data_IF_438008243930
#
_entry.id   IF_438008243930
#
_cell.length_a   1.000
_cell.length_b   1.000
_cell.length_c   1.000
_cell.angle_alpha   90.00
_cell.angle_beta   90.00
_cell.angle_gamma   90.00
#
_symmetry.space_group_name_H-M   'P 1'
#
loop_
_entity.id
_entity.type
_entity.pdbx_description
1 polymer ?
#
# COMPACT_ATOMS: atom_id res chain seq x y z
N UNK A 1 -8.49 6.52 8.36
CA UNK A 1 -8.39 6.87 6.73
C UNK A 1 -7.02 6.78 6.37
N UNK A 2 -5.87 6.32 6.89
CA UNK A 2 -4.55 6.60 6.31
C UNK A 2 -3.94 5.79 5.25
N UNK A 3 -4.76 5.10 5.27
CA UNK A 3 -4.21 3.74 3.84
C UNK A 3 -5.01 4.32 2.28
N UNK A 4 -5.88 5.24 2.82
CA UNK A 4 -6.72 5.20 1.41
C UNK A 4 -5.52 6.44 0.66
N UNK A 5 -5.06 7.84 1.71
CA UNK A 5 -3.84 8.37 1.38
C UNK A 5 -2.88 7.68 0.83
N UNK A 6 -2.46 6.84 1.15
CA UNK A 6 -0.94 6.07 0.69
C UNK A 6 -1.58 5.57 -0.44
N UNK A 7 -3.16 4.70 -0.67
CA UNK A 7 -3.13 4.10 -1.80
C UNK A 7 -3.05 5.53 -2.89
N UNK A 8 -3.59 6.50 -2.86
CA UNK A 8 -3.77 7.48 -3.73
C UNK A 8 -2.37 7.66 -4.45
N UNK A 9 -1.15 8.31 -3.25
CA UNK A 9 -0.02 8.50 -3.50
C UNK A 9 0.73 7.24 -4.45
N UNK A 10 -0.02 5.80 -4.28
CA UNK A 10 1.08 5.14 -4.52
C UNK A 10 0.42 5.08 -6.19
N UNK A 11 -0.83 5.20 -6.46
CA UNK A 11 -1.42 4.86 -7.86
C UNK A 11 -1.68 3.43 -7.65
N UNK A 12 -2.27 2.96 -5.99
CA UNK A 12 -2.30 1.18 -6.11
C UNK A 12 -3.79 1.22 -5.53
N UNK A 13 -4.68 0.69 -6.13
CA UNK A 13 -6.19 0.19 -5.34
C UNK A 13 -5.92 -0.47 -3.76
N UNK A 14 -6.64 0.52 -2.93
CA UNK A 14 -6.54 0.03 -1.24
C UNK A 14 -6.55 -1.38 -1.09
N UNK A 15 -7.49 -2.30 -1.48
CA UNK A 15 -6.70 -3.94 -1.87
C UNK A 15 -5.78 -4.39 -1.45
N UNK A 16 -4.34 -3.48 -2.38
CA UNK A 16 -2.93 -3.94 -2.09
C UNK A 16 -2.55 -3.71 -1.10
N UNK A 17 -3.13 -2.52 -0.14
CA UNK A 17 -2.44 -2.13 1.33
C UNK A 17 -2.90 -3.04 2.08
N UNK A 18 -1.99 -3.96 3.23
CA UNK A 18 -1.90 -5.13 3.90
C UNK A 18 -1.49 -3.66 5.10
N UNK A 19 -2.44 -3.37 6.06
CA UNK A 19 -1.97 -3.03 7.35
C UNK A 19 -1.27 -4.09 8.30
N UNK A 20 0.06 -3.93 8.28
CA UNK A 20 0.93 -4.89 9.23
C UNK A 20 0.95 -4.56 10.63
N UNK A 21 0.93 -3.16 10.82
CA UNK A 21 0.92 -2.58 12.24
C UNK A 21 0.68 -1.49 12.36
N UNK A 22 0.11 -1.10 13.56
CA UNK A 22 -0.32 0.31 14.05
C UNK A 22 -2.26 0.07 14.00
N UNK A 23 -2.89 -0.15 13.80
CA UNK A 23 -4.52 0.05 13.69
C UNK A 23 -4.89 1.11 14.54
N UNK A 24 -4.15 0.80 15.76
CA UNK A 24 -4.47 2.06 17.26
C UNK A 24 -3.41 3.08 17.30
N UNK A 25 -2.67 2.83 16.22
CA UNK A 25 -0.91 3.75 16.70
C UNK A 25 -1.11 4.70 15.57
N UNK A 26 -0.36 6.29 15.62
CA UNK A 26 -0.38 6.96 14.58
C UNK A 26 0.69 6.27 13.71
N UNK A 27 1.74 5.81 14.10
CA UNK A 27 3.09 5.25 12.98
C UNK A 27 2.18 3.96 12.52
N UNK A 28 2.16 3.91 11.55
CA UNK A 28 1.62 2.66 10.77
C UNK A 28 2.42 1.76 9.32
N UNK A 29 2.46 0.32 9.74
CA UNK A 29 3.11 0.09 8.69
C UNK A 29 2.23 -0.72 7.65
N UNK A 30 2.37 -0.73 6.52
CA UNK A 30 1.78 -0.87 5.24
C UNK A 30 2.43 -1.88 4.06
N UNK A 31 1.88 -3.25 4.26
CA UNK A 31 2.62 -4.62 2.85
C UNK A 31 2.06 -3.73 1.84
N UNK A 32 2.94 -3.97 0.97
CA UNK A 32 2.71 -3.41 -0.20
C UNK A 32 2.55 -4.66 -1.66
N UNK A 33 1.53 -5.09 -1.63
CA UNK A 33 1.49 -6.43 -2.78
C UNK A 33 1.79 -5.48 -4.10
N UNK A 34 3.44 -5.31 -4.37
CA UNK A 34 3.90 -4.77 -5.64
C UNK A 34 3.30 -5.76 -6.69
N UNK A 35 3.25 -4.84 -7.83
CA UNK A 35 2.67 -5.67 -9.33
C UNK A 35 4.13 -6.11 -9.67
N UNK A 36 3.79 -7.35 -10.07
CA UNK A 36 4.72 -7.71 -11.12
C UNK A 36 4.29 -7.22 -12.41
N UNK A 37 4.71 -5.98 -12.55
CA UNK A 37 4.49 -5.54 -13.93
C UNK A 37 5.87 -6.40 -14.66
N UNK A 38 5.31 -7.32 -15.42
CA UNK A 38 6.05 -7.96 -16.54
C UNK A 38 6.34 -6.83 -17.52
N UNK A 39 5.80 -5.61 -17.70
CA UNK A 39 6.47 -4.80 -18.88
C UNK A 39 7.02 -3.38 -18.49
N UNK A 40 7.74 -4.26 -16.78
CA UNK A 40 8.46 -2.97 -16.49
C UNK A 40 10.11 -3.22 -15.78
N UNK A 41 10.48 -4.57 -17.04
CA UNK A 41 11.56 -5.57 -17.11
C UNK A 41 12.01 -5.61 -18.63
N UNK A 42 11.68 -4.82 -19.15
CA UNK A 42 12.46 -4.14 -20.39
C UNK A 42 12.96 -3.02 -20.99
#
# INVERSE_FOLDING_TARGET
>A
MGGELLARALGLPKSRLELLRGATSRDKVFGVKAWSCAACAI
#
